data_IF_889085108969
#
_entry.id   IF_889085108969
#
_cell.length_a   1.000
_cell.length_b   1.000
_cell.length_c   1.000
_cell.angle_alpha   90.00
_cell.angle_beta   90.00
_cell.angle_gamma   90.00
#
_symmetry.space_group_name_H-M   'P 1'
#
loop_
_entity.id
_entity.type
_entity.pdbx_description
1 polymer ?
#
# COMPACT_ATOMS: atom_id res chain seq x y z
N UNK A 1 1.46 19.17 21.15
CA UNK A 1 2.79 18.53 20.36
C UNK A 1 1.76 17.00 19.68
N UNK A 2 2.51 17.22 18.46
CA UNK A 2 2.46 16.07 17.10
C UNK A 2 3.47 14.96 17.93
N UNK A 3 2.47 14.19 17.99
CA UNK A 3 3.52 12.68 17.75
C UNK A 3 3.86 12.37 16.22
N UNK A 4 3.37 12.37 15.76
CA UNK A 4 3.83 11.79 14.11
C UNK A 4 4.01 13.18 12.89
N UNK A 5 4.86 12.84 12.41
CA UNK A 5 5.62 13.90 11.49
C UNK A 5 4.63 14.08 10.36
N UNK A 6 5.14 14.27 8.78
CA UNK A 6 4.47 14.21 7.81
C UNK A 6 5.05 12.77 7.32
N UNK A 7 4.77 11.91 6.62
CA UNK A 7 4.71 10.53 6.27
C UNK A 7 6.19 10.25 5.56
N UNK A 8 7.39 9.98 5.75
CA UNK A 8 8.48 9.73 4.79
C UNK A 8 9.40 10.80 5.14
N UNK A 9 9.35 12.05 6.05
CA UNK A 9 9.93 13.72 6.09
C UNK A 9 9.74 14.27 4.95
N UNK A 10 8.40 13.59 4.12
CA UNK A 10 8.79 14.39 2.66
C UNK A 10 7.96 15.80 2.67
N UNK A 11 7.59 16.35 3.94
CA UNK A 11 6.64 17.59 3.95
C UNK A 11 7.78 18.19 4.68
N UNK A 12 8.66 18.39 4.52
CA UNK A 12 9.34 19.33 5.95
C UNK A 12 8.48 20.96 6.26
N UNK A 13 7.99 21.30 5.17
CA UNK A 13 7.11 22.92 5.34
C UNK A 13 5.30 22.95 5.07
N UNK A 14 5.10 21.83 5.27
CA UNK A 14 3.54 21.74 5.92
C UNK A 14 2.93 22.46 6.69
N UNK A 15 2.17 23.19 7.51
CA UNK A 15 1.23 23.57 8.13
C UNK A 15 1.40 22.98 9.16
N UNK A 16 0.77 23.89 10.56
CA UNK A 16 0.66 23.20 12.12
C UNK A 16 -0.98 22.32 11.87
N UNK A 17 -1.94 23.06 11.24
CA UNK A 17 -3.50 22.26 10.63
C UNK A 17 -3.86 21.20 10.11
N UNK A 18 -2.31 20.83 9.02
CA UNK A 18 -2.52 19.64 8.20
C UNK A 18 -1.89 18.89 9.22
N UNK A 19 -0.88 18.98 10.03
CA UNK A 19 0.06 18.06 11.27
C UNK A 19 -1.40 17.91 12.30
N UNK A 20 -1.78 18.38 12.42
CA UNK A 20 -3.01 18.49 13.71
C UNK A 20 -4.14 17.36 13.28
N UNK A 21 -4.39 17.57 12.09
CA UNK A 21 -5.65 16.99 11.50
C UNK A 21 -4.85 15.89 11.39
N UNK A 22 -3.97 14.83 11.00
CA UNK A 22 -3.51 14.28 10.83
C UNK A 22 -2.89 13.32 12.03
N UNK A 23 -2.76 13.70 12.96
CA UNK A 23 -2.33 13.22 14.16
C UNK A 23 -4.13 12.78 14.80
N UNK A 24 -4.35 13.63 14.74
CA UNK A 24 -5.83 13.58 15.62
C UNK A 24 -6.78 12.05 14.50
N UNK A 25 -6.41 12.03 13.00
CA UNK A 25 -6.73 10.91 12.59
C UNK A 25 -6.19 9.76 12.81
N UNK A 26 -5.14 9.57 13.15
CA UNK A 26 -4.18 8.84 13.83
C UNK A 26 -4.33 7.89 14.81
N UNK A 27 -4.90 9.08 15.75
CA UNK A 27 -4.79 9.28 17.15
C UNK A 27 -6.25 8.22 17.23
N UNK A 28 -7.35 9.01 17.08
CA UNK A 28 -8.75 8.77 16.88
C UNK A 28 -8.95 7.02 16.15
N UNK A 29 -8.18 6.99 14.79
CA UNK A 29 -7.91 4.92 14.96
C UNK A 29 -7.78 4.04 15.79
N UNK A 30 -6.52 4.42 16.34
CA UNK A 30 -5.89 3.86 17.32
C UNK A 30 -6.96 3.72 18.40
N UNK A 31 -6.98 4.47 18.69
CA UNK A 31 -8.10 4.27 20.12
C UNK A 31 -9.74 4.31 19.71
N UNK A 32 -10.06 4.15 18.55
CA UNK A 32 -11.66 3.24 17.88
C UNK A 32 -11.43 2.18 18.51
N UNK A 33 -10.35 1.32 18.35
CA UNK A 33 -9.87 0.04 18.66
C UNK A 33 -9.75 -0.50 19.87
N UNK A 34 -10.24 -2.03 20.10
CA UNK A 34 -10.08 -1.61 21.67
C UNK A 34 -8.61 -1.95 22.11
N UNK A 35 -7.93 -1.63 23.69
CA UNK A 35 -6.39 -1.71 23.45
C UNK A 35 -6.09 -2.52 23.50
N UNK A 36 -4.74 -2.57 22.91
CA UNK A 36 -3.71 -3.79 23.04
C UNK A 36 -2.72 -3.49 24.45
N UNK A 37 -2.44 -4.62 24.80
CA UNK A 37 -1.54 -4.79 25.79
C UNK A 37 -0.21 -4.41 25.52
N UNK A 38 0.46 -4.34 23.92
CA UNK A 38 1.63 -4.11 23.32
C UNK A 38 1.72 -3.24 22.52
N UNK A 39 0.62 -2.84 21.99
CA UNK A 39 0.70 -1.52 20.99
C UNK A 39 0.01 -0.30 21.66
N UNK A 40 1.75 0.79 21.79
CA UNK A 40 1.32 2.46 22.64
C UNK A 40 1.07 3.24 21.35
N UNK A 41 0.20 3.75 21.90
CA UNK A 41 -0.26 5.04 20.21
C UNK A 41 0.95 5.92 20.33
N UNK A 42 1.74 6.04 21.26
CA UNK A 42 3.17 7.26 20.72
C UNK A 42 4.54 6.38 21.14
N UNK A 43 5.60 6.17 19.86
CA UNK A 43 6.90 5.56 19.88
C UNK A 43 8.05 6.17 20.91
N UNK A 44 7.55 7.37 21.47
CA UNK A 44 8.24 8.02 22.66
C UNK A 44 8.01 7.52 23.98
N UNK A 45 6.97 6.49 24.06
CA UNK A 45 6.82 6.13 25.24
C UNK A 45 7.56 4.39 25.25
N UNK A 46 8.73 4.00 24.37
CA UNK A 46 8.88 2.92 24.43
C UNK A 46 10.48 3.57 24.48
N UNK A 47 11.00 3.48 26.13
CA UNK A 47 12.29 4.41 25.88
C UNK A 47 13.54 3.30 25.63
N UNK A 48 13.60 2.56 25.36
CA UNK A 48 14.80 1.63 24.75
C UNK A 48 13.93 0.68 23.85
N UNK A 49 14.06 1.22 22.51
CA UNK A 49 13.72 0.85 20.94
C UNK A 49 14.54 0.54 19.96
N UNK A 50 13.91 -0.04 19.10
CA UNK A 50 14.52 0.06 17.44
C UNK A 50 13.60 -0.21 16.54
N UNK A 51 14.17 -0.17 15.49
CA UNK A 51 12.98 -0.12 13.98
C UNK A 51 12.78 -1.41 13.88
N UNK A 52 11.65 -2.08 13.88
CA UNK A 52 11.54 -3.52 13.19
C UNK A 52 11.52 -3.31 12.04
N UNK A 53 12.74 -4.24 11.27
CA UNK A 53 12.34 -4.58 9.58
C UNK A 53 11.85 -5.87 8.98
N UNK A 54 10.99 -6.48 10.28
CA UNK A 54 10.72 -7.84 9.71
C UNK A 54 8.74 -7.49 9.36
N UNK A 55 8.07 -6.15 9.22
CA UNK A 55 7.14 -5.95 9.26
C UNK A 55 6.94 -5.56 8.10
N UNK A 56 7.25 -6.03 6.39
CA UNK A 56 7.06 -5.86 5.00
C UNK A 56 6.35 -6.80 4.45
N UNK A 57 6.56 -6.97 3.42
CA UNK A 57 5.44 -7.76 2.40
C UNK A 57 6.01 -7.59 0.91
N UNK A 58 5.53 -8.46 0.22
CA UNK A 58 5.74 -8.09 -1.70
C UNK A 58 4.89 -7.26 -2.13
N UNK A 59 4.61 -6.20 -2.87
CA UNK A 59 4.10 -5.16 -3.12
C UNK A 59 2.86 -5.64 -4.43
N UNK A 60 2.91 -6.91 -4.86
CA UNK A 60 2.08 -7.28 -5.88
C UNK A 60 1.02 -7.81 -6.08
N UNK A 61 -0.01 -7.74 -6.75
CA UNK A 61 -1.53 -8.11 -6.47
C UNK A 61 -1.18 -9.70 -6.25
N UNK A 62 -2.05 -9.78 -5.23
CA UNK A 62 -2.06 -11.59 -4.83
C UNK A 62 -2.88 -12.30 -5.41
N UNK A 63 -4.20 -11.67 -4.97
CA UNK A 63 -5.24 -12.43 -5.16
C UNK A 63 -5.71 -12.80 -6.81
N UNK A 64 -5.44 -12.24 -7.40
CA UNK A 64 -5.48 -12.66 -9.15
C UNK A 64 -4.69 -13.53 -9.55
N UNK A 65 -3.72 -13.64 -8.82
CA UNK A 65 -2.42 -14.71 -8.74
C UNK A 65 -3.01 -16.17 -8.43
N UNK A 66 -3.66 -16.26 -6.82
CA UNK A 66 -4.28 -17.12 -6.34
C UNK A 66 -5.26 -18.17 -7.18
N UNK A 67 -6.35 -16.52 -7.63
CA UNK A 67 -7.66 -17.18 -8.11
C UNK A 67 -8.16 -17.54 -9.83
N UNK A 68 -6.93 -16.70 -10.55
CA UNK A 68 -6.97 -16.89 -12.13
C UNK A 68 -5.75 -17.05 -12.62
N UNK A 69 -4.68 -17.09 -11.81
CA UNK A 69 -3.39 -17.75 -12.05
C UNK A 69 -2.17 -16.06 -12.81
N UNK A 70 -0.97 -16.78 -13.04
CA UNK A 70 0.04 -15.33 -13.51
C UNK A 70 -0.53 -14.43 -14.73
N UNK A 71 -0.87 -15.49 -15.67
CA UNK A 71 -1.13 -14.20 -17.21
C UNK A 71 -2.25 -13.72 -16.98
N UNK A 72 -2.85 -14.01 -16.63
CA UNK A 72 -4.58 -12.98 -16.36
C UNK A 72 -3.93 -11.71 -15.33
N UNK A 73 -3.43 -12.51 -14.18
CA UNK A 73 -2.71 -11.81 -13.09
C UNK A 73 -2.16 -10.33 -13.62
N UNK A 74 -1.40 -10.48 -14.75
CA UNK A 74 -0.43 -9.60 -15.16
C UNK A 74 -1.65 -9.02 -15.86
N UNK A 75 -1.70 -9.23 -16.86
CA UNK A 75 -3.13 -8.56 -18.12
C UNK A 75 -3.68 -7.63 -17.12
N UNK A 76 -4.79 -8.06 -15.71
CA UNK A 76 -5.66 -7.01 -15.02
C UNK A 76 -5.02 -6.09 -14.13
N UNK A 77 -3.57 -6.69 -13.87
CA UNK A 77 -2.95 -5.80 -13.05
C UNK A 77 -2.51 -4.38 -14.14
N UNK A 78 -1.68 -4.70 -15.15
CA UNK A 78 -1.37 -3.73 -16.08
C UNK A 78 -2.61 -3.22 -16.72
N UNK A 79 -4.03 -3.16 -16.00
CA UNK A 79 -4.97 -2.52 -17.24
C UNK A 79 -4.67 -1.40 -17.60
N UNK A 80 -4.32 -0.27 -16.59
CA UNK A 80 -4.24 1.12 -16.33
C UNK A 80 -5.11 1.39 -14.81
N UNK A 81 -5.58 2.18 -15.06
CA UNK A 81 -6.96 2.67 -13.34
C UNK A 81 -7.99 1.27 -13.35
N UNK A 82 -8.71 0.50 -14.27
CA UNK A 82 -9.63 -0.37 -14.20
C UNK A 82 -8.63 -1.55 -13.05
N UNK A 83 -7.12 -1.34 -13.69
CA UNK A 83 -6.39 -2.80 -12.91
C UNK A 83 -6.28 -1.95 -11.70
N UNK A 84 -5.80 -0.75 -10.80
CA UNK A 84 -5.20 -0.49 -9.91
C UNK A 84 -6.25 -0.04 -9.22
N UNK A 85 -7.42 0.40 -9.59
CA UNK A 85 -8.76 0.74 -8.53
C UNK A 85 -9.52 -0.70 -8.10
N UNK A 86 -9.21 -1.49 -8.53
CA UNK A 86 -9.66 -3.30 -7.83
C UNK A 86 -8.48 -3.98 -7.49
N UNK A 87 -7.65 -4.20 -7.93
CA UNK A 87 -6.40 -5.23 -7.67
C UNK A 87 -5.15 -4.59 -6.61
N UNK A 88 -4.99 -3.30 -6.98
CA UNK A 88 -4.20 -2.64 -6.47
C UNK A 88 -3.94 -2.56 -4.92
N UNK A 89 -4.27 -4.27 -4.38
CA UNK A 89 -4.53 -3.61 -3.01
C UNK A 89 -3.10 -4.03 -1.53
N UNK A 90 -2.16 -3.78 -1.83
CA UNK A 90 -0.79 -4.48 -1.12
C UNK A 90 -0.11 -3.27 -0.65
N UNK A 91 -0.58 -2.09 -0.32
CA UNK A 91 0.07 -0.92 -0.28
C UNK A 91 1.03 -0.28 -1.00
N UNK A 92 0.86 -0.69 -2.25
CA UNK A 92 1.37 -0.09 -3.54
C UNK A 92 0.75 0.07 -4.82
N UNK A 93 0.59 1.30 -5.63
CA UNK A 93 -0.07 1.49 -6.50
C UNK A 93 0.83 1.64 -7.37
N UNK A 94 0.62 1.88 -9.03
CA UNK A 94 1.66 1.60 -10.21
C UNK A 94 0.58 2.37 -11.13
N UNK A 95 1.77 3.00 -11.95
CA UNK A 95 0.99 3.36 -13.00
C UNK A 95 2.50 3.15 -14.27
N UNK A 96 1.84 3.23 -15.34
CA UNK A 96 2.95 2.65 -16.65
C UNK A 96 2.92 3.91 -17.38
N UNK A 97 4.07 4.82 -17.64
CA UNK A 97 4.16 5.48 -18.30
C UNK A 97 4.18 5.39 -19.92
N UNK A 98 3.13 5.47 -20.82
CA UNK A 98 3.81 4.95 -21.85
C UNK A 98 3.93 6.13 -23.14
N UNK A 99 5.43 5.77 -24.08
CA UNK A 99 5.76 6.47 -24.80
C UNK A 99 5.35 6.03 -26.25
N UNK A 100 5.46 6.53 -27.47
CA UNK A 100 6.06 6.21 -28.69
C UNK A 100 7.14 5.32 -29.00
N UNK A 101 7.52 4.58 -29.55
CA UNK A 101 8.57 4.04 -29.90
C UNK A 101 9.16 4.35 -31.61
N UNK A 102 9.86 4.60 -31.70
CA UNK A 102 10.70 5.22 -33.19
C UNK A 102 9.55 5.36 -34.39
N UNK A 103 8.64 3.82 -34.58
CA UNK A 103 7.87 3.43 -35.55
C UNK A 103 6.32 3.77 -35.00
N UNK A 104 6.17 5.02 -33.81
CA UNK A 104 4.77 5.35 -33.57
C UNK A 104 3.86 4.39 -32.60
N UNK A 105 4.39 3.64 -32.24
CA UNK A 105 3.91 2.77 -31.48
C UNK A 105 3.95 2.94 -29.93
N UNK A 106 2.62 2.90 -28.96
CA UNK A 106 3.21 3.59 -27.60
C UNK A 106 3.56 1.45 -27.03
N UNK A 107 4.46 2.00 -26.25
CA UNK A 107 4.98 1.32 -25.37
C UNK A 107 5.59 1.41 -23.69
N UNK A 108 5.34 0.74 -22.87
CA UNK A 108 5.72 0.90 -21.25
C UNK A 108 6.94 1.59 -21.24
N UNK A 109 7.29 2.79 -21.05
CA UNK A 109 9.02 4.13 -20.83
C UNK A 109 8.81 3.34 -19.67
N UNK A 110 8.53 4.00 -18.58
CA UNK A 110 8.67 4.29 -17.00
C UNK A 110 7.62 3.41 -15.82
N UNK A 111 8.05 2.84 -14.94
CA UNK A 111 7.08 2.56 -14.26
C UNK A 111 7.28 3.47 -12.94
N UNK A 112 5.90 3.82 -12.45
CA UNK A 112 5.71 4.74 -11.94
C UNK A 112 5.13 4.50 -10.36
N UNK A 113 5.70 3.88 -9.01
CA UNK A 113 4.58 3.31 -8.22
C UNK A 113 4.67 4.22 -6.84
N UNK A 114 3.52 4.17 -5.79
CA UNK A 114 3.96 5.38 -4.63
C UNK A 114 3.05 4.49 -3.43
N UNK A 115 3.40 4.36 -2.71
CA UNK A 115 3.14 4.14 -1.15
C UNK A 115 2.06 5.18 0.08
N UNK A 116 2.33 6.02 -0.83
CA UNK A 116 1.83 7.76 -0.08
C UNK A 116 0.30 7.38 -0.10
N UNK A 117 -0.39 7.35 1.23
CA UNK A 117 -1.52 7.28 1.75
C UNK A 117 -3.13 8.64 1.15
N UNK A 118 -3.91 8.19 0.33
CA UNK A 118 -4.77 9.32 0.31
C UNK A 118 -4.90 10.53 1.28
N UNK A 119 -5.00 9.75 2.73
CA UNK A 119 -5.39 10.45 4.11
C UNK A 119 -4.36 11.91 3.97
N UNK A 120 -3.35 11.29 3.87
CA UNK A 120 -2.52 12.84 3.98
C UNK A 120 -2.15 14.05 2.61
N UNK A 121 -2.61 13.24 1.77
CA UNK A 121 -2.88 14.80 0.60
C UNK A 121 -4.21 15.00 0.66
N UNK A 122 -5.48 14.86 1.11
CA UNK A 122 -6.33 15.22 1.54
C UNK A 122 -6.22 15.78 2.56
N UNK A 123 -5.66 15.70 3.87
CA UNK A 123 -5.28 16.60 4.44
C UNK A 123 -4.59 17.63 3.97
N UNK A 124 -3.53 17.65 3.20
CA UNK A 124 -2.71 18.90 2.51
C UNK A 124 -3.93 19.83 1.40
N UNK A 125 -4.88 19.01 0.83
CA UNK A 125 -5.87 19.97 -0.29
C UNK A 125 -6.76 20.59 0.91
N UNK A 126 -7.22 19.79 1.73
CA UNK A 126 -8.41 20.56 2.46
C UNK A 126 -7.96 21.83 3.75
N UNK A 127 -6.37 21.64 4.51
CA UNK A 127 -5.72 21.82 5.43
C UNK A 127 -4.92 23.13 4.68
N UNK A 128 -4.12 23.05 3.46
CA UNK A 128 -3.56 23.94 3.03
C UNK A 128 -3.31 23.88 1.77
N UNK A 129 -4.43 23.93 1.05
CA UNK A 129 -4.06 24.42 -0.69
C UNK A 129 -3.03 24.87 -1.40
N UNK A 130 -2.64 25.90 -0.49
CA UNK A 130 -1.39 25.90 -1.74
C UNK A 130 -0.54 25.22 -1.49
N UNK A 131 -0.38 24.52 -0.10
CA UNK A 131 0.78 23.62 -0.38
C UNK A 131 0.42 22.86 -0.79
N UNK A 132 -0.14 21.97 -0.67
CA UNK A 132 -0.77 21.04 -2.30
C UNK A 132 -0.68 20.79 -3.40
N UNK A 133 -0.86 22.06 -3.67
CA UNK A 133 -0.64 22.47 -5.07
C UNK A 133 0.58 22.61 -5.77
N UNK A 134 1.27 23.04 -4.57
CA UNK A 134 2.96 23.45 -5.02
C UNK A 134 3.60 21.67 -4.67
N UNK A 135 3.58 20.78 -4.05
CA UNK A 135 3.33 19.59 -4.14
C UNK A 135 2.92 18.41 -5.63
N UNK A 136 2.16 18.75 -6.00
CA UNK A 136 1.15 18.05 -7.04
C UNK A 136 2.02 18.94 -8.26
N UNK A 137 2.26 19.87 -8.07
CA UNK A 137 3.69 20.89 -9.15
C UNK A 137 4.48 19.90 -9.36
N UNK A 138 5.27 19.83 -8.03
CA UNK A 138 6.37 18.83 -7.77
C UNK A 138 7.16 17.80 -8.38
N UNK A 139 6.13 17.19 -8.46
CA UNK A 139 5.28 15.73 -8.91
C UNK A 139 5.24 15.53 -10.43
N UNK A 140 4.78 15.96 -10.84
CA UNK A 140 3.88 16.35 -12.09
C UNK A 140 4.78 17.11 -13.03
N UNK A 141 5.55 18.35 -12.60
CA UNK A 141 6.21 19.53 -13.41
C UNK A 141 4.85 19.90 -13.70
N UNK A 142 3.89 20.40 -13.88
CA UNK A 142 2.70 20.96 -13.95
C UNK A 142 2.21 21.75 -13.01
N UNK A 143 2.16 23.01 -13.04
CA UNK A 143 1.61 23.91 -12.19
C UNK A 143 -0.32 23.97 -12.01
N UNK A 144 -0.62 23.33 -11.46
CA UNK A 144 -2.26 23.21 -11.62
C UNK A 144 -2.85 24.35 -10.44
N UNK A 145 -4.20 24.91 -10.64
CA UNK A 145 -4.93 25.58 -10.06
C UNK A 145 -6.16 24.98 -9.11
N UNK A 146 -6.69 25.80 -8.22
CA UNK A 146 -8.03 25.09 -7.97
C UNK A 146 -9.15 25.26 -8.18
N UNK A 147 -9.06 25.27 -9.63
CA UNK A 147 -10.96 25.64 -10.49
C UNK A 147 -9.89 25.01 -11.20
N UNK A 148 -9.07 24.03 -11.91
CA UNK A 148 -8.80 22.89 -12.91
C UNK A 148 -8.92 21.79 -11.86
N UNK A 149 -8.17 21.63 -10.52
CA UNK A 149 -8.84 20.25 -10.08
C UNK A 149 -9.91 20.07 -9.05
N UNK A 150 -10.45 21.44 -8.67
CA UNK A 150 -11.69 21.27 -7.87
C UNK A 150 -13.04 22.11 -8.30
N UNK A 151 -12.77 22.85 -9.26
CA UNK A 151 -13.62 22.92 -10.22
C UNK A 151 -14.55 24.01 -9.98
N UNK A 152 -13.27 25.05 -8.83
CA UNK A 152 -14.26 26.03 -8.52
C UNK A 152 -12.25 27.10 -7.93
N UNK A 153 -13.06 28.72 -8.16
CA UNK A 153 -11.47 29.10 -7.63
C UNK A 153 -10.87 29.05 -5.87
N UNK A 154 -9.85 28.88 -5.83
CA UNK A 154 -9.58 28.98 -4.48
C UNK A 154 -10.16 29.67 -3.56
N UNK A 155 -10.13 31.03 -3.66
CA UNK A 155 -11.62 31.64 -2.52
C UNK A 155 -12.84 30.83 -2.17
N UNK A 156 -13.25 30.32 -3.31
CA UNK A 156 -14.68 29.50 -3.12
C UNK A 156 -14.11 28.27 -2.52
N UNK A 157 -12.93 27.83 -2.78
CA UNK A 157 -12.83 26.36 -2.00
C UNK A 157 -11.95 26.59 -0.94
N UNK A 158 -11.86 27.47 -0.34
CA UNK A 158 -11.46 28.01 0.84
C UNK A 158 -12.95 28.50 2.01
N UNK A 159 -14.03 28.93 1.47
CA UNK A 159 -15.39 29.14 2.38
C UNK A 159 -15.84 27.90 2.08
N UNK A 160 -15.61 26.76 1.79
CA UNK A 160 -16.49 25.56 1.86
C UNK A 160 -16.11 24.70 3.31
N UNK A 161 -17.14 23.93 4.21
CA UNK A 161 -16.97 23.53 5.36
C UNK A 161 -15.81 21.94 4.80
N UNK A 162 -15.06 21.65 5.81
CA UNK A 162 -14.47 20.43 5.88
C UNK A 162 -14.87 19.43 5.05
N UNK A 163 -16.21 19.04 5.36
CA UNK A 163 -16.56 17.68 4.78
C UNK A 163 -17.07 18.31 3.44
N UNK A 164 -17.55 19.39 3.01
CA UNK A 164 -17.79 19.46 1.49
C UNK A 164 -16.73 19.65 0.60
N UNK A 165 -15.14 20.06 1.58
CA UNK A 165 -14.07 19.80 0.56
C UNK A 165 -13.45 17.97 0.82
N UNK A 166 -13.27 17.59 1.77
CA UNK A 166 -13.49 15.96 1.69
C UNK A 166 -13.90 15.36 0.58
N UNK A 167 -15.36 15.59 0.11
CA UNK A 167 -16.36 14.74 -0.47
C UNK A 167 -16.06 15.25 -1.78
N UNK A 168 -15.62 16.19 -2.17
CA UNK A 168 -14.79 16.99 -3.73
C UNK A 168 -13.98 16.49 -3.63
N UNK A 169 -12.75 16.55 -3.15
CA UNK A 169 -11.55 16.06 -3.19
C UNK A 169 -11.53 14.43 -3.45
N UNK A 170 -12.42 13.63 -2.52
CA UNK A 170 -12.78 12.28 -3.26
C UNK A 170 -13.07 12.61 -4.58
N UNK A 171 -14.24 12.77 -4.75
CA UNK A 171 -14.89 12.72 -5.89
C UNK A 171 -13.94 13.30 -7.08
N UNK A 172 -13.44 14.23 -7.37
CA UNK A 172 -12.29 14.99 -8.27
C UNK A 172 -11.36 13.85 -8.27
N UNK A 173 -10.00 13.36 -7.38
CA UNK A 173 -8.99 13.27 -7.38
C UNK A 173 -8.73 11.63 -6.86
N UNK A 174 -10.28 11.09 -6.03
CA UNK A 174 -9.91 10.02 -5.96
C UNK A 174 -10.41 8.49 -6.48
N UNK A 175 -11.90 8.85 -7.09
CA UNK A 175 -12.74 7.90 -7.33
C UNK A 175 -13.62 7.31 -6.28
N UNK A 176 -13.86 6.53 -6.37
CA UNK A 176 -14.86 5.41 -5.53
C UNK A 176 -14.65 4.03 -6.26
N UNK A 177 -13.62 3.57 -6.74
CA UNK A 177 -13.41 2.57 -7.52
C UNK A 177 -13.27 2.63 -8.89
N UNK A 178 -13.26 1.41 -9.51
CA UNK A 178 -13.15 1.09 -11.00
C UNK A 178 -14.41 1.40 -11.76
N UNK A 179 -15.59 1.45 -11.49
CA UNK A 179 -16.95 2.16 -11.83
C UNK A 179 -17.45 3.61 -11.42
N UNK A 180 -16.26 4.05 -11.01
CA UNK A 180 -16.59 5.46 -10.32
C UNK A 180 -15.42 6.18 -10.49
N UNK A 181 -14.62 6.31 -11.39
CA UNK A 181 -12.88 6.76 -11.65
C UNK A 181 -12.70 8.16 -10.94
N UNK A 182 -12.06 8.81 -10.61
CA UNK A 182 -11.75 10.15 -10.58
C UNK A 182 -12.61 11.05 -11.54
N UNK A 183 -12.88 12.33 -11.22
CA UNK A 183 -13.63 13.06 -12.32
C UNK A 183 -12.15 14.05 -13.18
N UNK A 184 -10.97 14.07 -12.53
CA UNK A 184 -10.13 14.93 -12.82
C UNK A 184 -8.65 13.85 -12.59
N UNK A 185 -8.20 13.28 -14.03
CA UNK A 185 -7.11 12.60 -14.29
C UNK A 185 -6.08 12.64 -13.39
N UNK A 186 -5.74 13.39 -12.86
CA UNK A 186 -4.36 13.87 -12.32
C UNK A 186 -3.64 12.48 -11.35
N UNK A 187 -4.83 11.63 -10.37
CA UNK A 187 -3.85 11.00 -9.72
C UNK A 187 -4.05 9.61 -10.79
N UNK A 188 -4.91 9.03 -11.77
CA UNK A 188 -4.96 8.04 -12.78
C UNK A 188 -3.59 8.41 -13.43
N UNK A 189 -3.03 9.75 -14.13
CA UNK A 189 -2.30 9.81 -14.90
C UNK A 189 -0.30 9.83 -13.86
N UNK A 190 -0.56 10.35 -12.77
CA UNK A 190 0.48 10.91 -11.97
C UNK A 190 0.37 9.52 -10.72
N UNK A 191 -0.15 9.03 -10.38
CA UNK A 191 -0.29 8.11 -9.38
C UNK A 191 0.69 8.74 -7.90
N UNK A 192 -0.28 9.55 -7.58
CA UNK A 192 0.00 10.16 -6.39
C UNK A 192 0.12 10.22 -5.29
N UNK A 193 -0.96 9.28 -5.27
CA UNK A 193 -1.39 8.66 -3.65
C UNK A 193 -2.29 7.36 -3.91
N UNK A 194 -2.43 6.54 -2.95
CA UNK A 194 -3.07 4.64 -3.03
C UNK A 194 -4.27 5.54 -3.34
N UNK A 195 -4.75 5.07 -3.97
CA UNK A 195 -6.76 5.10 -4.49
C UNK A 195 -7.62 3.87 -3.74
N UNK A 196 -7.26 3.03 -3.46
CA UNK A 196 -7.92 1.78 -2.98
C UNK A 196 -8.06 2.11 -1.60
N UNK A 197 -9.35 1.91 -0.81
CA UNK A 197 -9.19 2.15 0.32
C UNK A 197 -8.54 1.10 1.39
N UNK A 198 -8.65 -0.18 0.41
CA UNK A 198 -7.66 -0.70 1.76
C UNK A 198 -6.70 -0.66 1.72
N UNK A 199 -6.15 0.38 0.97
CA UNK A 199 -4.12 0.71 1.38
C UNK A 199 -4.80 1.88 2.42
N UNK A 200 -5.42 2.35 2.41
CA UNK A 200 -5.53 3.63 3.46
C UNK A 200 -5.14 3.13 5.17
N UNK A 201 -5.06 4.14 5.42
CA UNK A 201 -4.76 3.99 7.08
C UNK A 201 -5.39 3.40 8.09
N UNK A 202 -6.80 3.17 8.02
CA UNK A 202 -7.45 2.75 8.59
C UNK A 202 -7.23 1.07 8.75
N UNK A 203 -7.31 0.31 7.25
CA UNK A 203 -6.68 -0.73 7.49
C UNK A 203 -4.97 -1.21 7.87
N UNK A 204 -4.12 -0.06 7.96
CA UNK A 204 -3.29 -0.20 8.13
C UNK A 204 -2.66 -0.69 9.52
N UNK A 205 -3.73 0.60 10.03
CA UNK A 205 -3.90 0.40 11.96
C UNK A 205 -4.56 -1.40 12.31
N UNK A 206 -5.54 -1.39 11.48
CA UNK A 206 -6.15 -2.53 12.24
C UNK A 206 -5.93 -3.54 11.90
N UNK A 207 -5.15 -3.86 11.17
CA UNK A 207 -3.92 -4.93 10.74
C UNK A 207 -2.69 -5.46 12.07
N UNK A 208 -2.11 -3.98 11.79
CA UNK A 208 -1.06 -4.24 12.88
C UNK A 208 -1.62 -4.70 14.48
N UNK A 209 -2.76 -3.57 14.58
CA UNK A 209 -3.71 -3.88 15.98
C UNK A 209 -3.98 -5.20 16.27
N UNK A 210 -4.69 -6.01 14.82
CA UNK A 210 -5.28 -7.37 15.10
C UNK A 210 -3.80 -8.12 15.73
N UNK A 211 -2.68 -8.24 14.75
CA UNK A 211 -1.57 -8.94 15.12
C UNK A 211 -0.77 -8.34 16.74
N UNK A 212 -1.39 -7.33 17.30
CA UNK A 212 -0.97 -6.73 18.33
C UNK A 212 -1.28 -7.89 20.13
N UNK A 213 -2.23 -8.63 19.64
CA UNK A 213 -2.48 -9.29 20.87
C UNK A 213 -1.79 -10.84 21.13
N UNK A 214 -1.31 -11.58 22.40
CA UNK A 214 -0.97 -12.49 22.55
C UNK A 214 -1.96 -13.54 22.47
N UNK A 215 -2.51 -14.01 20.88
CA UNK A 215 -3.28 -15.36 21.14
C UNK A 215 -2.63 -16.61 21.12
N UNK A 216 -3.49 -17.07 22.03
CA UNK A 216 -3.43 -17.98 22.94
C UNK A 216 -4.47 -19.31 22.72
N UNK A 217 -4.15 -20.86 22.23
CA UNK A 217 -4.85 -21.87 22.21
C UNK A 217 -5.03 -23.01 23.59
N UNK A 218 -5.65 -23.22 24.32
CA UNK A 218 -5.76 -24.54 25.20
C UNK A 218 -5.57 -25.63 24.31
N UNK A 219 -5.01 -26.22 24.57
CA UNK A 219 -4.93 -27.67 24.08
C UNK A 219 -4.57 -28.69 25.41
N UNK A 220 -5.34 -29.63 25.62
CA UNK A 220 -4.70 -30.85 26.45
C UNK A 220 -4.37 -29.58 27.81
N UNK A 221 -5.26 -29.16 28.36
CA UNK A 221 -4.76 -27.94 29.42
C UNK A 221 -3.30 -27.41 29.36
N UNK A 222 -2.93 -27.02 28.27
CA UNK A 222 -1.84 -26.37 28.03
C UNK A 222 -1.82 -25.34 27.13
N UNK A 223 -1.44 -23.96 27.59
CA UNK A 223 -2.12 -22.67 26.72
C UNK A 223 -0.65 -22.84 25.48
N UNK A 224 -0.96 -22.88 24.57
CA UNK A 224 0.48 -22.86 23.25
C UNK A 224 0.06 -21.79 22.96
N UNK A 225 0.95 -21.39 21.85
CA UNK A 225 0.60 -19.75 20.59
C UNK A 225 0.19 -20.37 20.04
N UNK A 226 -0.94 -19.53 19.46
CA UNK A 226 -2.36 -19.62 18.25
C UNK A 226 -1.19 -19.56 17.67
N UNK A 227 -1.56 -20.50 16.13
CA UNK A 227 -1.08 -20.22 14.69
C UNK A 227 -1.62 -19.43 14.13
N UNK A 228 -1.47 -18.58 13.20
CA UNK A 228 -1.75 -17.23 12.17
C UNK A 228 -3.32 -17.46 11.62
N UNK A 229 -3.49 -18.55 10.96
CA UNK A 229 -4.79 -19.48 10.43
C UNK A 229 -6.00 -19.73 11.47
N UNK A 230 -5.22 -20.03 12.52
CA UNK A 230 -6.55 -20.24 13.80
C UNK A 230 -7.45 -19.14 13.94
N UNK A 231 -6.11 -17.97 14.33
CA UNK A 231 -6.30 -16.74 14.68
C UNK A 231 -7.60 -16.02 13.60
N UNK A 232 -7.44 -15.88 11.96
CA UNK A 232 -8.55 -15.52 11.18
C UNK A 232 -9.74 -16.27 11.07
N UNK A 233 -9.37 -17.68 11.49
CA UNK A 233 -10.84 -18.47 11.10
C UNK A 233 -11.26 -17.93 12.47
N UNK A 234 -10.98 -17.67 13.93
CA UNK A 234 -11.72 -17.51 14.97
C UNK A 234 -12.17 -16.26 15.20
N UNK A 235 -12.11 -15.51 14.25
CA UNK A 235 -12.60 -13.98 14.17
C UNK A 235 -13.34 -13.73 12.63
N UNK A 236 -13.76 -14.88 12.14
CA UNK A 236 -14.10 -14.81 10.53
C UNK A 236 -13.41 -13.87 9.63
N UNK A 237 -12.03 -13.97 9.62
CA UNK A 237 -11.24 -12.97 8.76
C UNK A 237 -10.83 -13.88 7.76
N UNK A 238 -10.81 -14.67 7.49
CA UNK A 238 -10.00 -15.55 6.00
C UNK A 238 -9.64 -14.56 5.15
N UNK A 239 -10.29 -13.66 4.93
CA UNK A 239 -10.12 -12.61 4.00
C UNK A 239 -8.74 -11.85 3.82
N UNK A 240 -8.40 -11.51 5.22
CA UNK A 240 -6.94 -11.06 5.61
C UNK A 240 -5.90 -12.19 5.48
N UNK A 241 -5.92 -13.34 5.03
CA UNK A 241 -4.88 -14.44 4.78
C UNK A 241 -4.83 -14.48 3.11
N UNK A 242 -5.50 -13.95 2.42
CA UNK A 242 -5.54 -14.11 1.12
C UNK A 242 -4.68 -13.10 0.47
N UNK A 243 -4.38 -11.62 1.68
CA UNK A 243 -3.72 -10.97 0.79
C UNK A 243 -1.85 -11.04 1.73
N UNK A 244 -0.81 -10.66 0.66
CA UNK A 244 0.21 -10.52 0.62
C UNK A 244 0.51 -9.26 2.41
N UNK A 245 -0.36 -8.08 2.71
CA UNK A 245 0.02 -7.38 3.50
C UNK A 245 -0.81 -7.59 4.69
N UNK A 246 -1.94 -8.37 4.88
CA UNK A 246 -2.43 -8.78 5.96
C UNK A 246 -2.19 -9.70 6.96
N UNK A 247 -1.48 -10.52 6.19
CA UNK A 247 -1.40 -11.86 6.68
C UNK A 247 0.19 -11.66 7.39
N UNK A 248 0.74 -10.97 6.22
CA UNK A 248 2.34 -10.40 6.88
C UNK A 248 2.76 -9.74 7.77
N UNK A 249 1.52 -8.34 7.87
CA UNK A 249 1.85 -7.17 9.12
C UNK A 249 1.12 -7.89 10.31
N UNK A 250 0.08 -9.11 10.44
CA UNK A 250 -0.60 -9.67 11.33
C UNK A 250 0.74 -10.51 12.01
N UNK A 251 0.96 -11.32 10.93
CA UNK A 251 1.99 -12.37 11.79
C UNK A 251 3.16 -11.69 12.29
N UNK A 252 4.07 -10.88 11.74
CA UNK A 252 4.95 -9.63 12.05
C UNK A 252 4.83 -8.97 13.07
N UNK A 253 3.97 -8.48 13.46
CA UNK A 253 3.34 -7.69 14.83
C UNK A 253 2.67 -9.11 16.23
N UNK A 254 2.72 -10.58 15.18
CA UNK A 254 2.03 -11.19 16.57
C UNK A 254 3.58 -12.00 16.97
N UNK A 255 4.55 -11.92 15.97
CA UNK A 255 5.77 -12.47 16.50
C UNK A 255 6.35 -11.48 17.51
N UNK A 256 6.23 -10.31 17.64
CA UNK A 256 6.57 -9.63 18.39
C UNK A 256 6.10 -9.76 20.00
N UNK A 257 4.73 -9.86 20.10
CA UNK A 257 3.58 -9.61 21.42
C UNK A 257 3.46 -10.82 22.05
N UNK A 258 3.78 -12.68 21.15
CA UNK A 258 4.07 -13.81 21.55
C UNK A 258 5.60 -14.42 20.90
N UNK A 259 6.46 -14.17 21.92
CA UNK A 259 7.91 -14.59 21.14
C UNK A 259 7.75 -16.30 21.56
N UNK A 260 8.25 -16.90 20.60
CA UNK A 260 8.22 -18.43 20.35
C UNK A 260 9.60 -18.42 21.23
N UNK A 261 9.16 -19.91 21.88
CA UNK A 261 10.21 -20.53 22.77
C UNK A 261 10.44 -19.64 24.03
N UNK A 262 9.62 -18.58 24.48
CA UNK A 262 9.55 -18.14 25.65
C UNK A 262 9.12 -18.66 27.03
N UNK A 263 9.68 -19.27 28.13
CA UNK A 263 9.26 -19.79 29.55
C UNK A 263 9.39 -18.79 30.68
N UNK A 264 9.02 -18.03 31.53
CA UNK A 264 7.60 -18.07 30.98
C UNK A 264 7.07 -17.24 29.30
N UNK A 265 6.08 -17.00 29.09
CA UNK A 265 5.74 -15.81 27.86
C UNK A 265 6.06 -14.97 27.90
N UNK A 266 6.62 -14.19 27.05
CA UNK A 266 7.50 -13.23 26.67
C UNK A 266 6.55 -12.05 25.49
N UNK A 267 6.84 -11.27 25.64
CA UNK A 267 6.31 -9.97 24.62
C UNK A 267 6.74 -9.07 24.65
N UNK A 268 7.33 -8.15 23.22
CA UNK A 268 7.56 -6.87 23.57
C UNK A 268 6.46 -5.35 22.72
N UNK A 269 6.47 -4.46 23.66
CA UNK A 269 5.71 -3.78 23.60
C UNK A 269 6.11 -3.22 22.26
N UNK A 270 5.67 -2.46 21.12
CA UNK A 270 5.32 -1.91 20.09
C UNK A 270 4.23 -0.54 19.92
N UNK A 271 4.69 -0.02 18.71
CA UNK A 271 4.50 1.49 18.47
C UNK A 271 4.49 1.49 16.68
N UNK A 272 3.52 2.29 16.13
CA UNK A 272 4.06 2.48 14.86
C UNK A 272 5.33 4.03 15.03
N UNK A 273 6.35 3.93 13.87
CA UNK A 273 6.84 4.95 14.10
C UNK A 273 6.73 6.23 13.90
N UNK A 274 7.48 6.99 13.80
CA UNK A 274 7.73 8.47 13.56
C UNK A 274 8.50 9.00 12.47
N UNK A 275 8.27 9.00 11.39
CA UNK A 275 6.86 9.23 10.82
C UNK A 275 6.31 7.90 10.68
N UNK A 276 4.27 8.01 10.71
CA UNK A 276 3.88 6.82 10.29
C UNK A 276 3.84 6.63 8.78
N UNK A 277 3.95 5.93 7.74
CA UNK A 277 3.53 5.55 6.55
C UNK A 277 3.89 4.12 6.09
N UNK A 278 3.62 4.01 5.09
CA UNK A 278 4.22 2.69 4.32
C UNK A 278 5.30 3.30 3.49
N UNK A 279 6.78 2.23 3.16
CA UNK A 279 7.79 2.89 2.95
C UNK A 279 8.35 1.58 1.72
N UNK A 280 8.50 2.05 0.92
CA UNK A 280 9.64 1.31 0.11
C UNK A 280 10.98 0.67 0.91
N UNK A 281 10.52 -0.98 1.06
CA UNK A 281 11.89 -1.24 2.09
C UNK A 281 12.22 -1.82 1.23
N UNK A 282 12.62 -2.00 0.05
CA UNK A 282 13.09 -2.88 -0.80
C UNK A 282 12.85 -2.52 -2.65
N UNK A 283 14.07 -3.19 -3.54
CA UNK A 283 13.55 -2.94 -4.71
C UNK A 283 14.21 -4.19 -5.59
N UNK A 284 13.84 -4.95 -6.15
CA UNK A 284 15.45 -6.63 -6.33
C UNK A 284 15.80 -6.27 -7.55
N UNK A 285 16.29 -5.91 -8.19
CA UNK A 285 17.07 -5.75 -9.66
C UNK A 285 17.74 -6.35 -10.91
N UNK A 286 18.06 -7.65 -8.84
CA UNK A 286 19.34 -8.08 -9.26
C UNK A 286 19.25 -9.04 -10.82
N UNK A 287 17.62 -9.55 -10.77
CA UNK A 287 17.66 -10.33 -11.70
C UNK A 287 16.76 -9.85 -12.98
N UNK A 288 16.95 -8.37 -13.31
CA UNK A 288 16.68 -7.69 -14.16
C UNK A 288 17.51 -7.73 -15.13
N UNK A 289 17.79 -7.76 -16.41
CA UNK A 289 18.31 -7.29 -17.63
C UNK A 289 17.77 -6.54 -18.35
N UNK A 290 19.26 -5.92 -19.26
CA UNK A 290 18.75 -4.79 -20.60
C UNK A 290 19.60 -5.36 -21.40
N UNK A 291 19.36 -5.69 -22.79
CA UNK A 291 20.54 -6.36 -23.68
C UNK A 291 21.16 -7.34 -22.80
N UNK A 292 21.46 -7.66 -22.10
CA UNK A 292 22.13 -9.25 -21.18
C UNK A 292 23.06 -8.45 -20.39
N UNK A 293 22.60 -7.22 -19.92
CA UNK A 293 23.49 -6.36 -18.95
C UNK A 293 22.80 -6.36 -17.92
N UNK A 294 23.42 -5.55 -16.17
CA UNK A 294 22.49 -5.43 -15.54
C UNK A 294 21.71 -4.00 -15.58
N UNK A 295 20.77 -3.78 -15.09
CA UNK A 295 19.64 -2.38 -15.44
C UNK A 295 21.13 -1.43 -15.01
N UNK A 296 20.68 -0.16 -15.40
CA UNK A 296 21.33 1.31 -15.05
C UNK A 296 20.69 1.20 -13.84
N UNK A 297 22.03 1.95 -12.99
CA UNK A 297 21.50 2.66 -11.69
C UNK A 297 20.74 3.72 -11.64
N UNK A 298 20.96 4.80 -12.45
CA UNK A 298 20.27 6.15 -12.60
C UNK A 298 18.77 5.57 -13.19
N UNK A 299 18.44 4.49 -13.74
CA UNK A 299 16.97 4.39 -13.85
C UNK A 299 16.09 4.06 -12.39
N UNK A 300 17.01 3.52 -11.86
CA UNK A 300 16.37 3.75 -9.88
C UNK A 300 15.82 5.16 -9.49
N UNK A 301 15.07 5.70 -9.39
CA UNK A 301 15.14 6.97 -8.79
C UNK A 301 13.80 6.95 -7.57
N UNK A 302 14.36 6.53 -6.53
CA UNK A 302 13.56 7.03 -5.28
C UNK A 302 13.35 8.38 -4.65
N UNK A 303 12.36 8.79 -4.21
CA UNK A 303 11.65 10.02 -3.98
C UNK A 303 10.25 10.11 -2.87
N UNK A 304 9.98 11.25 -2.16
CA UNK A 304 8.85 11.32 -1.48
C UNK A 304 9.08 11.13 -0.24
N UNK A 305 10.57 11.36 0.27
CA UNK A 305 11.05 11.02 1.20
C UNK A 305 12.56 10.75 1.57
N UNK A 306 12.88 10.39 2.94
CA UNK A 306 13.96 9.83 3.08
C UNK A 306 14.93 8.80 2.57
N UNK A 307 16.23 8.98 2.71
CA UNK A 307 16.50 7.15 2.41
C UNK A 307 16.52 6.35 3.84
N UNK A 308 16.15 5.41 2.98
CA UNK A 308 15.00 4.18 4.07
C UNK A 308 13.17 4.03 4.43
N UNK A 309 12.76 5.48 3.53
CA UNK A 309 11.58 6.16 4.37
C UNK A 309 11.26 6.65 2.44
N UNK A 310 11.35 6.16 1.55
CA UNK A 310 11.10 6.60 0.53
C UNK A 310 9.45 5.76 0.05
N UNK A 311 8.70 7.07 -0.32
CA UNK A 311 7.02 6.03 -0.96
C UNK A 311 7.17 6.06 -2.15
N UNK A 312 8.10 7.07 -3.30
CA UNK A 312 7.89 6.90 -4.36
C UNK A 312 9.16 6.17 -5.48
N UNK A 313 8.73 5.50 -6.09
CA UNK A 313 9.41 4.92 -7.26
C UNK A 313 9.68 5.34 -8.24
N UNK A 314 10.27 5.55 -9.04
CA UNK A 314 9.90 5.82 -10.81
C UNK A 314 11.21 5.25 -11.28
N UNK A 315 11.19 4.11 -11.99
CA UNK A 315 11.61 3.00 -12.72
C UNK A 315 12.03 2.76 -14.07
N UNK A 316 12.55 3.09 -14.77
CA UNK A 316 13.09 3.00 -16.15
C UNK A 316 13.76 3.79 -17.00
N UNK A 317 13.93 4.04 -17.94
CA UNK A 317 14.57 4.80 -18.94
C UNK A 317 14.34 6.32 -18.80
N UNK A 318 14.96 7.42 -19.27
CA UNK A 318 14.61 8.63 -19.33
C UNK A 318 14.03 8.79 -20.77
N UNK A 319 13.44 9.86 -21.04
CA UNK A 319 12.71 10.35 -22.24
C UNK A 319 13.64 10.46 -23.71
N UNK A 320 14.65 10.77 -23.19
CA UNK A 320 15.34 11.09 -24.62
C UNK A 320 16.85 9.67 -24.79
N UNK A 321 16.22 8.54 -23.73
CA UNK A 321 16.72 6.96 -24.04
C UNK A 321 15.11 6.28 -25.26
N UNK A 322 16.56 5.31 -26.35
CA UNK A 322 15.18 4.85 -26.88
C UNK A 322 14.86 3.38 -26.38
N UNK A 323 15.41 2.82 -25.58
CA UNK A 323 14.94 1.95 -24.40
C UNK A 323 13.76 1.70 -23.81
N UNK A 324 12.67 0.96 -23.41
CA UNK A 324 11.40 0.45 -22.74
C UNK A 324 11.48 -0.21 -21.88
N UNK A 325 10.37 -0.41 -21.09
CA UNK A 325 10.30 -0.89 -20.14
C UNK A 325 10.27 -2.96 -20.55
N UNK A 326 9.29 -3.12 -21.81
CA UNK A 326 9.50 -4.31 -21.92
C UNK A 326 10.54 -4.70 -23.02
N UNK A 327 11.07 -4.13 -22.84
CA UNK A 327 12.90 -4.78 -23.78
C UNK A 327 13.06 -4.64 -22.38
N UNK A 328 13.20 -5.15 -21.28
CA UNK A 328 14.18 -5.90 -20.11
C UNK A 328 13.20 -6.81 -20.06
N UNK A 329 14.10 -8.00 -19.85
CA UNK A 329 14.23 -9.21 -19.31
C UNK A 329 14.49 -9.93 -18.18
N UNK A 330 13.52 -10.27 -17.71
CA UNK A 330 13.97 -10.73 -15.76
C UNK A 330 14.05 -12.50 -16.13
N UNK A 331 14.81 -12.83 -15.34
CA UNK A 331 15.63 -14.39 -15.60
C UNK A 331 15.62 -14.67 -13.97
N UNK A 332 14.92 -16.16 -13.74
CA UNK A 332 15.10 -16.67 -12.55
C UNK A 332 14.98 -17.86 -12.44
N UNK A 333 15.84 -18.74 -12.56
CA UNK A 333 16.43 -20.35 -12.73
C UNK A 333 16.27 -19.94 -14.02
N UNK A 334 15.52 -21.00 -14.63
CA UNK A 334 15.29 -21.79 -15.98
C UNK A 334 14.32 -20.59 -16.62
N UNK A 335 13.48 -19.47 -16.16
CA UNK A 335 12.26 -18.98 -16.45
C UNK A 335 13.05 -17.11 -17.05
N UNK A 336 12.47 -17.06 -18.34
CA UNK A 336 13.14 -15.93 -19.11
C UNK A 336 11.67 -15.08 -19.22
N UNK A 337 11.49 -13.88 -19.15
CA UNK A 337 10.11 -13.29 -19.48
C UNK A 337 10.52 -12.18 -19.96
N UNK A 338 9.55 -11.19 -20.69
CA UNK A 338 9.45 -10.00 -20.81
C UNK A 338 9.68 -9.15 -19.15
N UNK A 339 9.53 -8.25 -18.99
CA UNK A 339 9.02 -7.49 -17.94
C UNK A 339 7.67 -6.73 -18.00
N UNK A 340 6.98 -6.62 -17.18
CA UNK A 340 5.85 -6.05 -16.68
C UNK A 340 5.34 -5.26 -16.01
N UNK A 341 4.89 -4.25 -15.33
CA UNK A 341 4.42 -3.46 -14.34
C UNK A 341 4.06 -4.49 -13.22
N UNK A 342 3.11 -5.79 -13.06
CA UNK A 342 2.87 -7.08 -12.27
C UNK A 342 4.27 -7.37 -12.14
N UNK A 343 5.16 -7.47 -12.63
CA UNK A 343 6.23 -8.29 -12.71
C UNK A 343 7.49 -7.38 -11.49
N UNK A 344 7.07 -6.23 -11.91
CA UNK A 344 7.72 -5.31 -11.16
C UNK A 344 7.94 -4.82 -9.64
N UNK A 345 5.89 -4.81 -9.68
CA UNK A 345 5.78 -4.82 -8.44
C UNK A 345 6.10 -6.30 -7.33
N UNK A 346 6.21 -7.05 -8.20
CA UNK A 346 6.57 -8.54 -7.02
C UNK A 346 8.19 -8.19 -6.58
N UNK A 347 8.86 -7.69 -6.98
CA UNK A 347 10.16 -7.33 -6.92
C UNK A 347 10.24 -6.11 -5.97
N UNK A 348 9.50 -5.63 -5.43
CA UNK A 348 9.60 -4.35 -4.41
C UNK A 348 8.92 -4.77 -3.40
N UNK A 349 9.47 -4.83 -1.98
CA UNK A 349 8.85 -4.92 -0.70
C UNK A 349 8.76 -3.90 -0.24
N UNK A 350 7.34 -3.37 0.40
CA UNK A 350 6.31 -2.37 1.01
C UNK A 350 6.32 -2.77 2.96
N UNK A 351 6.15 -1.49 3.50
CA UNK A 351 5.71 -2.24 4.79
C UNK A 351 6.10 -0.51 5.51
N UNK A 352 5.09 -0.50 6.90
CA UNK A 352 5.40 0.55 7.54
C UNK A 352 6.89 0.74 8.38
N UNK A 353 6.94 1.42 9.25
CA UNK A 353 7.96 1.27 10.35
C UNK A 353 7.24 1.69 11.40
N UNK A 354 7.92 0.04 12.04
CA UNK A 354 7.29 0.04 13.74
C UNK A 354 8.41 0.18 14.79
N UNK A 355 8.37 0.13 15.81
CA UNK A 355 9.39 0.56 16.85
C UNK A 355 8.82 -0.24 17.98
N UNK A 356 9.90 -1.48 18.19
CA UNK A 356 9.99 -2.39 19.19
C UNK A 356 10.20 -2.10 20.41
N UNK A 357 10.40 -2.30 21.50
CA UNK A 357 10.82 -2.35 23.13
C UNK A 357 12.15 -3.52 22.72
N UNK A 358 13.27 -2.99 22.97
CA UNK A 358 14.14 -4.14 23.05
C UNK A 358 14.04 -4.99 23.84
N UNK A 359 13.92 -4.77 25.66
CA UNK A 359 13.46 -5.50 26.25
C UNK A 359 12.10 -6.16 26.48
N UNK A 360 12.07 -7.69 25.90
CA UNK A 360 10.80 -8.49 26.61
C UNK A 360 10.27 -8.30 27.80
N UNK A 361 8.49 -8.09 28.05
CA UNK A 361 8.08 -8.37 29.66
C UNK A 361 7.63 -9.94 29.13
N UNK A 362 7.35 -10.38 30.57
CA UNK A 362 6.80 -11.68 30.70
C UNK A 362 5.18 -11.05 30.34
N UNK A 363 4.25 -11.72 29.79
CA UNK A 363 2.41 -11.57 29.35
C UNK A 363 2.52 -11.79 30.93
N UNK A 364 1.15 -11.26 31.21
CA UNK A 364 0.16 -11.16 31.96
C UNK A 364 -0.98 -12.36 31.93
N UNK A 365 -1.59 -12.98 33.09
CA UNK A 365 -2.50 -14.18 32.26
C UNK A 365 -3.80 -13.70 32.25
N UNK A 366 -4.54 -12.14 32.35
CA UNK A 366 -5.10 -11.72 32.15
C UNK A 366 -5.10 -11.07 30.27
N UNK A 367 -3.53 -10.81 29.90
CA UNK A 367 -4.01 -10.05 28.70
C UNK A 367 -3.57 -11.09 27.34
N UNK A 368 -3.75 -12.43 27.52
CA UNK A 368 -3.90 -13.32 26.49
C UNK A 368 -5.42 -13.19 26.10
N UNK A 369 -5.22 -13.61 24.81
CA UNK A 369 -6.61 -13.82 24.01
C UNK A 369 -6.76 -15.27 23.49
N UNK A 370 -7.08 -16.05 24.64
CA UNK A 370 -7.88 -17.36 24.20
C UNK A 370 -8.71 -17.33 22.80
N UNK A 371 -8.17 -19.05 21.87
CA UNK A 371 -9.36 -18.73 20.70
C UNK A 371 -9.48 -20.26 20.69
N UNK A 372 -10.23 -20.72 19.93
CA UNK A 372 -10.54 -22.26 19.69
C UNK A 372 -9.70 -22.76 19.31
N UNK A 373 -8.85 -24.00 19.21
CA UNK A 373 -8.40 -24.97 18.49
C UNK A 373 -8.89 -25.41 17.64
N UNK A 374 -8.35 -24.98 16.32
CA UNK A 374 -9.03 -25.36 14.68
C UNK A 374 -7.74 -26.04 14.02
N UNK A 375 -7.85 -27.31 14.84
CA UNK A 375 -6.51 -28.04 14.05
C UNK A 375 -7.05 -28.86 12.68
N UNK A 376 -6.36 -28.93 12.13
CA UNK A 376 -6.40 -29.66 10.82
C UNK A 376 -7.35 -28.36 9.89
N UNK A 377 -7.89 -27.49 9.82
CA UNK A 377 -8.47 -26.34 9.19
C UNK A 377 -7.04 -25.47 8.64
N UNK A 378 -7.23 -26.02 7.27
CA UNK A 378 -6.40 -24.44 6.60
C UNK A 378 -6.99 -23.97 5.60
N UNK A 379 -6.72 -22.35 5.45
CA UNK A 379 -7.49 -21.16 5.01
C UNK A 379 -6.80 -22.03 3.74
N UNK A 380 -7.57 -22.47 2.85
CA UNK A 380 -7.09 -22.32 1.16
C UNK A 380 -7.23 -21.26 0.70
N UNK A 381 -6.55 -20.74 -0.30
CA UNK A 381 -6.35 -20.02 -1.31
C UNK A 381 -6.96 -19.99 -2.72
N UNK A 382 -7.53 -18.92 -2.96
CA UNK A 382 -7.90 -18.95 -4.41
C UNK A 382 -9.14 -19.66 -5.19
N UNK A 383 -10.07 -19.96 -4.16
CA UNK A 383 -11.05 -21.08 -4.51
C UNK A 383 -11.76 -20.61 -5.30
N UNK A 384 -12.55 -20.73 -6.59
CA UNK A 384 -13.27 -20.65 -7.73
C UNK A 384 -14.50 -20.20 -7.07
N UNK A 385 -15.54 -20.68 -5.71
CA UNK A 385 -16.39 -20.50 -4.77
C UNK A 385 -16.47 -19.73 -3.99
N UNK A 386 -15.22 -18.43 -3.73
CA UNK A 386 -14.89 -17.96 -3.18
C UNK A 386 -15.36 -16.24 -3.64
N UNK A 387 -16.25 -15.44 -3.05
CA UNK A 387 -16.35 -14.19 -3.35
C UNK A 387 -15.64 -13.32 -4.09
N UNK A 388 -14.64 -13.13 -3.69
CA UNK A 388 -13.31 -12.35 -4.55
C UNK A 388 -13.07 -12.89 -5.88
N UNK A 389 -12.68 -14.46 -5.79
CA UNK A 389 -12.59 -14.90 -6.86
C UNK A 389 -13.75 -14.73 -7.98
N UNK A 390 -14.88 -14.98 -7.80
CA UNK A 390 -15.69 -14.45 -8.65
C UNK A 390 -15.94 -13.01 -9.21
N UNK A 391 -15.77 -12.09 -8.41
CA UNK A 391 -15.26 -11.13 -8.51
C UNK A 391 -14.59 -11.04 -9.33
N UNK A 392 -13.12 -11.19 -9.11
CA UNK A 392 -11.85 -11.29 -10.12
C UNK A 392 -12.33 -11.88 -11.50
N UNK A 393 -12.94 -13.24 -11.25
CA UNK A 393 -13.16 -13.60 -12.83
C UNK A 393 -14.41 -12.81 -14.06
N UNK A 394 -15.51 -12.24 -12.81
CA UNK A 394 -16.19 -11.33 -13.90
C UNK A 394 -14.98 -9.96 -13.84
N UNK A 395 -14.25 -10.02 -13.36
CA UNK A 395 -13.57 -8.48 -14.08
C UNK A 395 -12.70 -8.49 -15.05
N UNK A 396 -12.34 -10.17 -15.14
CA UNK A 396 -11.72 -10.48 -16.19
C UNK A 396 -12.70 -10.72 -17.65
N UNK A 397 -13.55 -11.47 -17.48
CA UNK A 397 -14.54 -11.43 -18.23
C UNK A 397 -14.96 -9.96 -19.11
N UNK A 398 -14.67 -8.73 -17.91
CA UNK A 398 -14.96 -7.05 -18.84
C UNK A 398 -13.47 -7.03 -18.95
N UNK A 399 -12.70 -7.20 -19.09
CA UNK A 399 -11.49 -7.22 -19.86
C UNK A 399 -11.61 -7.74 -21.30
N UNK A 400 -11.77 -9.04 -21.24
CA UNK A 400 -11.60 -10.16 -22.85
C UNK A 400 -13.19 -9.46 -23.73
N UNK A 401 -13.82 -8.84 -22.92
CA UNK A 401 -15.53 -8.46 -23.67
C UNK A 401 -15.34 -6.96 -23.01
N UNK A 402 -14.59 -6.07 -23.77
CA UNK A 402 -14.97 -4.23 -23.68
C UNK A 402 -16.12 -3.54 -23.70
N UNK A 403 -17.38 -4.22 -23.61
CA UNK A 403 -18.12 -3.39 -24.48
C UNK A 403 -18.80 -2.60 -23.99
N UNK A 404 -18.77 -1.88 -23.62
CA UNK A 404 -19.13 -0.37 -22.69
C UNK A 404 -17.87 0.26 -21.79
N UNK A 405 -16.82 -0.59 -21.94
CA UNK A 405 -15.58 0.20 -21.03
C UNK A 405 -14.63 0.98 -21.85
N UNK A 406 -14.47 2.38 -21.54
CA UNK A 406 -13.70 3.69 -22.41
C UNK A 406 -12.26 2.62 -21.85
N UNK A 407 -11.35 2.58 -23.06
CA UNK A 407 -9.80 2.13 -22.34
C UNK A 407 -9.14 2.42 -21.48
N UNK A 408 -8.71 1.72 -20.65
CA UNK A 408 -7.82 2.09 -20.04
C UNK A 408 -6.62 1.74 -20.58
N UNK A 409 -5.18 3.02 -20.79
CA UNK A 409 -4.56 3.26 -21.45
C UNK A 409 -4.04 2.83 -22.79
N UNK A 410 -5.13 2.31 -23.68
CA UNK A 410 -5.33 2.32 -24.98
C UNK A 410 -5.06 4.14 -25.74
N UNK A 411 -4.18 4.73 -25.77
CA UNK A 411 -4.28 6.43 -25.70
C UNK A 411 -5.92 6.57 -27.04
N UNK A 412 -5.95 7.88 -25.90
CA UNK A 412 -6.76 9.20 -26.68
C UNK A 412 -6.57 8.63 -28.27
N UNK A 413 -7.37 8.29 -28.95
CA UNK A 413 -7.84 8.45 -30.27
C UNK A 413 -7.48 10.03 -30.88
N UNK A 414 -6.67 10.72 -31.31
CA UNK A 414 -6.46 12.10 -31.53
C UNK A 414 -7.72 12.17 -32.89
N UNK A 415 -8.49 13.29 -32.05
CA UNK A 415 -9.00 14.18 -33.21
C UNK A 415 -8.63 15.60 -33.19
#
# INVERSE_FOLDING_TARGET
>A
MHIFRSPGLADPGVNDAVLSVWNDTIVNLINSHHASPFLVSNPADITDSKIAHSIKWLANPREPLDCLGEELAVQLSDWGWPGRAELHNEYLEYTLIMSPDAKGNLRPKRFVATTEMMEWWQAMAVYDLPYFLQRVTSITGRAYDAEELFGMPASQWNSLNVKTRTEIFRRRLVGWGRSQPPEHPLNVNHVLFMAENINGLNDLIFVVHFGSFPYAVNQDGKRRRAKLEEIFLSVDREDLYCRNADSSAAQAAYDQVFLRGSNPPQGRVMAFANPLGVYLRAFKTKDLSIDGQPVPKDWIRFSRGREGMAMRLEFGPGDDDPRFLDDLIWTKGARTMPVSGYLLARLIEVGPLVVIGNTPRQIAKDEFRDIPSRLGSAITRGLPSYERCKEIAAFADLYENPLGVVPGTRGLRGD
#
